data_IF_061069486380
#
_entry.id   IF_061069486380
#
_cell.length_a   1.000
_cell.length_b   1.000
_cell.length_c   1.000
_cell.angle_alpha   90.00
_cell.angle_beta   90.00
_cell.angle_gamma   90.00
#
_symmetry.space_group_name_H-M   'P 1'
#
loop_
_entity.id
_entity.type
_entity.pdbx_description
1 polymer ?
#
# COMPACT_ATOMS: atom_id res chain seq x y z
N UNK A 1 -2.65 -3.97 -11.97
CA UNK A 1 -1.12 -4.50 -12.47
C UNK A 1 -0.12 -4.06 -10.98
N UNK A 2 0.82 -4.78 -11.11
CA UNK A 2 1.85 -4.95 -10.22
C UNK A 2 3.29 -3.73 -10.98
N UNK A 3 3.48 -3.15 -9.98
CA UNK A 3 4.55 -2.29 -10.37
C UNK A 3 6.14 -2.76 -10.92
N UNK A 4 6.56 -2.62 -12.22
CA UNK A 4 7.46 -3.31 -12.97
C UNK A 4 8.74 -3.11 -11.24
N UNK A 5 9.02 -2.07 -10.81
CA UNK A 5 9.77 -2.64 -9.59
C UNK A 5 8.68 -2.72 -8.14
N UNK A 6 8.99 -3.80 -7.09
CA UNK A 6 8.52 -3.69 -6.15
C UNK A 6 8.29 -1.82 -5.03
N UNK A 7 9.53 -0.98 -5.43
CA UNK A 7 9.54 -0.20 -4.69
C UNK A 7 9.08 0.96 -5.27
N UNK A 8 8.47 1.02 -6.73
CA UNK A 8 7.58 1.98 -6.94
C UNK A 8 5.91 2.26 -7.05
N UNK A 9 5.58 3.52 -6.40
CA UNK A 9 4.42 3.66 -6.34
C UNK A 9 3.90 3.33 -7.41
N UNK A 10 2.23 2.75 -6.80
CA UNK A 10 1.14 3.09 -7.99
C UNK A 10 1.02 4.42 -8.57
N UNK A 11 0.41 4.03 -10.14
CA UNK A 11 0.24 5.23 -10.43
C UNK A 11 -1.87 5.44 -10.62
N UNK A 12 -1.72 6.70 -9.89
CA UNK A 12 -3.16 6.87 -9.50
C UNK A 12 -3.85 7.61 -10.65
N UNK A 13 -5.38 6.72 -11.48
CA UNK A 13 -6.11 7.29 -12.55
C UNK A 13 -6.82 7.78 -12.21
N UNK A 14 -7.03 9.46 -12.01
CA UNK A 14 -8.19 10.24 -11.93
C UNK A 14 -9.38 10.20 -13.18
N UNK A 15 -10.43 9.62 -13.22
CA UNK A 15 -11.44 10.05 -13.69
C UNK A 15 -12.41 10.86 -13.49
N UNK A 16 -12.37 11.76 -14.79
CA UNK A 16 -12.87 13.34 -14.56
C UNK A 16 -14.70 13.26 -15.26
N UNK A 17 -15.42 13.34 -14.19
CA UNK A 17 -16.93 13.29 -14.92
C UNK A 17 -17.44 14.66 -14.52
N UNK A 18 -16.92 15.51 -13.86
CA UNK A 18 -17.80 16.66 -13.57
C UNK A 18 -16.63 17.62 -13.44
N UNK A 19 -17.23 18.92 -13.77
CA UNK A 19 -15.87 19.95 -13.38
C UNK A 19 -15.80 20.51 -12.80
N UNK A 20 -17.18 20.27 -11.31
CA UNK A 20 -17.00 20.23 -9.80
C UNK A 20 -15.81 19.16 -9.43
N UNK A 21 -15.87 17.92 -9.51
CA UNK A 21 -15.23 16.65 -9.24
C UNK A 21 -13.84 16.69 -9.56
N UNK A 22 -13.52 17.86 -10.94
CA UNK A 22 -12.48 18.14 -11.70
C UNK A 22 -11.34 18.71 -10.31
N UNK A 23 -11.66 19.71 -9.97
CA UNK A 23 -11.34 20.79 -8.90
C UNK A 23 -10.64 19.81 -7.73
N UNK A 24 -11.59 18.94 -7.04
CA UNK A 24 -11.14 17.70 -5.90
C UNK A 24 -10.15 16.97 -6.37
N UNK A 25 -10.44 16.49 -7.65
CA UNK A 25 -9.22 15.02 -8.05
C UNK A 25 -8.24 15.98 -8.51
N UNK A 26 -7.83 17.06 -8.78
CA UNK A 26 -6.63 17.75 -9.15
C UNK A 26 -6.01 18.16 -7.54
N UNK A 27 -6.66 18.71 -7.12
CA UNK A 27 -6.12 18.98 -5.74
C UNK A 27 -5.27 17.65 -4.84
N UNK A 28 -5.98 16.39 -4.86
CA UNK A 28 -5.57 15.46 -4.57
C UNK A 28 -4.53 14.80 -5.28
N UNK A 29 -4.35 15.04 -6.58
CA UNK A 29 -3.41 14.26 -7.55
C UNK A 29 -2.62 15.42 -7.26
N UNK A 30 -2.23 16.89 -7.15
CA UNK A 30 -1.41 17.36 -7.01
C UNK A 30 -0.68 16.85 -5.65
N UNK A 31 -1.20 16.94 -4.53
CA UNK A 31 -0.49 16.81 -3.21
C UNK A 31 0.19 15.25 -3.23
N UNK A 32 -0.68 14.20 -3.80
CA UNK A 32 -0.61 12.90 -3.80
C UNK A 32 1.24 12.73 -4.52
N UNK A 33 0.98 13.54 -6.03
CA UNK A 33 1.96 12.51 -6.99
C UNK A 33 1.36 11.83 -7.78
N UNK A 34 2.38 11.75 -8.44
CA UNK A 34 1.83 10.14 -9.73
C UNK A 34 0.28 9.97 -9.97
N UNK A 35 -0.24 10.96 -10.52
CA UNK A 35 -1.56 10.82 -10.89
C UNK A 35 -1.75 11.31 -12.73
N UNK A 36 -2.40 10.57 -13.34
CA UNK A 36 -3.04 10.71 -14.51
C UNK A 36 -4.44 10.80 -14.57
N UNK A 37 -4.62 12.38 -15.06
CA UNK A 37 -5.83 13.24 -15.02
C UNK A 37 -6.38 12.34 -16.45
N UNK A 38 -7.93 11.89 -16.55
CA UNK A 38 -8.18 11.89 -17.83
C UNK A 38 -9.73 12.14 -18.03
N UNK A 39 -10.19 13.29 -18.65
CA UNK A 39 -11.80 12.99 -18.83
C UNK A 39 -12.61 12.21 -19.61
N UNK A 40 -13.82 11.63 -18.62
CA UNK A 40 -14.14 10.40 -19.35
C UNK A 40 -15.87 10.45 -18.80
N UNK A 41 -16.90 10.60 -19.38
CA UNK A 41 -17.92 10.38 -18.78
C UNK A 41 -18.37 8.74 -19.03
N UNK A 42 -18.38 8.46 -17.32
CA UNK A 42 -18.38 6.85 -17.02
C UNK A 42 -18.96 7.03 -15.45
N UNK A 43 -19.91 6.11 -14.66
CA UNK A 43 -19.87 6.06 -13.54
C UNK A 43 -19.59 4.81 -12.74
N UNK A 44 -18.31 4.64 -12.64
CA UNK A 44 -17.57 3.87 -11.86
C UNK A 44 -18.46 2.09 -11.58
N UNK A 45 -19.52 2.49 -10.78
CA UNK A 45 -20.21 1.32 -10.55
C UNK A 45 -20.95 0.66 -11.91
N UNK A 46 -21.36 1.48 -12.37
CA UNK A 46 -22.20 1.36 -13.21
C UNK A 46 -21.91 0.69 -14.49
N UNK A 47 -20.52 0.78 -14.87
CA UNK A 47 -19.44 0.44 -16.10
C UNK A 47 -18.58 -0.33 -15.48
N UNK A 48 -18.62 -0.92 -14.29
CA UNK A 48 -16.92 -1.34 -14.40
C UNK A 48 -15.95 -1.85 -15.13
N UNK A 49 -16.64 -2.51 -16.47
CA UNK A 49 -15.57 -3.40 -17.24
C UNK A 49 -15.01 -1.54 -18.23
N UNK A 50 -15.74 -0.98 -18.23
CA UNK A 50 -15.01 0.45 -18.80
C UNK A 50 -13.61 1.17 -18.05
N UNK A 51 -14.38 1.37 -17.01
CA UNK A 51 -13.01 1.29 -15.89
C UNK A 51 -11.54 0.58 -15.94
N UNK A 52 -12.29 -0.85 -16.70
CA UNK A 52 -10.77 -1.96 -16.28
C UNK A 52 -10.05 -1.42 -17.62
N UNK A 53 -10.85 -1.24 -18.81
CA UNK A 53 -10.37 -0.96 -20.01
C UNK A 53 -9.63 0.50 -20.12
N UNK A 54 -9.84 1.41 -19.24
CA UNK A 54 -9.14 2.41 -18.84
C UNK A 54 -8.20 2.25 -17.97
N UNK A 55 -8.06 1.78 -17.32
CA UNK A 55 -6.72 1.47 -16.14
C UNK A 55 -5.95 0.30 -16.57
N UNK A 56 -6.09 -0.22 -17.50
CA UNK A 56 -5.53 -0.98 -17.81
C UNK A 56 -4.36 -0.76 -19.09
N UNK A 57 -5.24 0.21 -19.56
CA UNK A 57 -4.50 1.08 -21.16
C UNK A 57 -3.65 2.60 -20.34
N UNK A 58 -4.00 2.60 -19.46
CA UNK A 58 -3.32 3.73 -18.34
C UNK A 58 -2.18 3.08 -17.40
N UNK A 59 -2.20 2.03 -17.07
CA UNK A 59 -1.43 1.24 -16.46
C UNK A 59 -1.50 0.95 -15.05
N UNK A 60 -2.43 1.89 -14.30
CA UNK A 60 -2.61 2.26 -13.09
C UNK A 60 -3.43 0.90 -12.83
N UNK A 61 -2.94 1.06 -10.98
CA UNK A 61 -3.73 0.00 -10.55
C UNK A 61 -4.34 0.66 -9.09
N UNK A 62 -4.91 1.70 -9.31
CA UNK A 62 -5.78 2.41 -8.08
C UNK A 62 -6.59 3.40 -9.32
N UNK A 63 -7.72 4.13 -9.00
CA UNK A 63 -8.58 4.83 -9.58
C UNK A 63 -9.57 5.78 -8.55
N UNK A 64 -9.25 6.94 -9.18
CA UNK A 64 -10.56 8.07 -8.21
C UNK A 64 -10.91 8.93 -9.06
N UNK A 65 -12.54 8.84 -8.87
CA UNK A 65 -13.52 9.54 -9.14
C UNK A 65 -14.76 10.22 -8.62
N UNK A 66 -14.57 11.44 -9.07
CA UNK A 66 -15.99 12.17 -8.12
C UNK A 66 -17.53 12.12 -9.49
N UNK A 67 -18.59 11.92 -9.41
CA UNK A 67 -19.71 12.07 -10.22
C UNK A 67 -20.50 12.83 -9.89
N UNK A 68 -21.46 13.41 -10.95
CA UNK A 68 -21.81 14.64 -11.04
C UNK A 68 -22.84 14.56 -9.74
N UNK A 69 -23.09 13.71 -8.65
CA UNK A 69 -23.76 13.72 -7.39
C UNK A 69 -23.01 13.80 -6.11
N UNK A 70 -21.97 14.51 -6.29
CA UNK A 70 -20.67 14.75 -5.51
C UNK A 70 -19.99 13.28 -4.35
N UNK A 71 -19.99 12.12 -5.35
CA UNK A 71 -19.26 10.76 -4.88
C UNK A 71 -18.70 10.62 -5.09
N UNK A 72 -17.23 10.59 -4.15
CA UNK A 72 -16.20 9.95 -4.16
C UNK A 72 -16.16 8.73 -4.53
N UNK A 73 -15.39 7.87 -5.68
CA UNK A 73 -15.41 6.60 -6.10
C UNK A 73 -13.52 6.61 -6.16
N UNK A 74 -13.30 5.60 -4.96
CA UNK A 74 -11.69 5.00 -5.04
C UNK A 74 -12.04 3.98 -4.95
N UNK A 75 -11.23 3.08 -6.42
CA UNK A 75 -11.24 1.81 -6.49
C UNK A 75 -9.53 1.17 -6.54
N UNK A 76 -9.37 -0.07 -6.75
CA UNK A 76 -8.37 -0.79 -6.95
C UNK A 76 -8.26 -1.77 -7.44
N UNK A 77 -7.13 -2.17 -8.60
CA UNK A 77 -7.05 -3.26 -9.34
C UNK A 77 -6.04 -3.63 -9.56
N UNK A 78 -6.32 -5.84 -9.61
CA UNK A 78 -5.05 -6.31 -9.33
C UNK A 78 -5.32 -7.21 -10.42
N UNK A 79 -4.49 -7.58 -11.56
CA UNK A 79 -4.08 -7.76 -12.68
C UNK A 79 -5.53 -7.64 -13.79
N UNK A 80 -5.69 -6.27 -13.80
CA UNK A 80 -6.47 -5.81 -14.70
C UNK A 80 -7.72 -5.46 -14.46
N UNK A 81 -8.28 -5.98 -12.99
CA UNK A 81 -9.88 -6.41 -12.26
C UNK A 81 -10.00 -5.65 -11.45
N UNK A 82 -11.15 -5.02 -11.56
CA UNK A 82 -11.32 -4.33 -10.17
C UNK A 82 -11.50 -5.24 -8.39
N UNK A 83 -10.65 -5.29 -7.66
CA UNK A 83 -10.67 -5.78 -6.38
C UNK A 83 -11.76 -5.36 -5.28
N UNK A 84 -11.47 -3.88 -5.04
CA UNK A 84 -12.25 -3.24 -4.20
C UNK A 84 -12.32 -1.82 -4.97
N UNK A 85 -14.05 -1.18 -4.34
CA UNK A 85 -14.28 -0.30 -5.17
C UNK A 85 -15.19 0.56 -3.90
N UNK A 86 -14.92 1.87 -3.70
CA UNK A 86 -15.76 2.46 -2.36
C UNK A 86 -16.20 3.61 -2.91
N UNK A 87 -17.64 3.74 -2.41
CA UNK A 87 -18.32 5.00 -2.68
C UNK A 87 -18.80 5.61 -1.45
N UNK A 88 -17.67 7.23 -1.53
CA UNK A 88 -18.35 8.35 -0.33
C UNK A 88 -18.86 9.41 -1.01
N UNK A 89 -20.41 9.68 -0.40
CA UNK A 89 -20.86 11.17 -0.50
C UNK A 89 -20.32 11.98 -0.35
N UNK A 90 -20.06 13.53 -0.66
CA UNK A 90 -19.02 14.19 -0.25
C UNK A 90 -20.50 14.94 0.18
N UNK A 91 -20.08 15.40 1.46
CA UNK A 91 -21.10 16.63 2.42
C UNK A 91 -20.97 17.51 2.31
N UNK A 92 -19.52 17.92 2.19
CA UNK A 92 -18.99 19.48 2.74
C UNK A 92 -17.17 19.39 1.63
N UNK A 93 -17.08 20.48 1.11
CA UNK A 93 -15.71 20.33 0.75
C UNK A 93 -15.35 21.60 0.85
N UNK A 94 -14.13 21.40 1.50
CA UNK A 94 -13.18 23.06 1.52
C UNK A 94 -11.65 22.83 0.87
N UNK A 95 -11.64 23.29 -0.05
CA UNK A 95 -10.28 24.03 -0.90
C UNK A 95 -9.31 24.26 0.06
N UNK A 96 -8.30 24.11 -0.95
CA UNK A 96 -7.03 24.53 -0.29
C UNK A 96 -6.94 25.94 0.18
N UNK A 97 -7.63 27.07 -1.15
CA UNK A 97 -8.04 28.18 -1.01
C UNK A 97 -8.47 28.89 -0.35
N UNK A 98 -9.37 27.86 0.66
CA UNK A 98 -10.84 28.42 1.79
C UNK A 98 -9.94 28.26 3.20
N UNK A 99 -8.96 28.00 2.87
CA UNK A 99 -7.78 28.18 4.41
C UNK A 99 -7.22 29.31 4.59
N UNK A 100 -7.01 29.92 5.74
CA UNK A 100 -6.25 31.26 5.61
C UNK A 100 -5.04 31.60 5.75
N UNK A 101 -4.30 29.57 5.97
CA UNK A 101 -3.17 29.48 5.95
C UNK A 101 -2.05 29.58 4.72
N UNK A 102 -0.74 29.71 4.61
CA UNK A 102 -0.21 29.30 3.28
C UNK A 102 -0.33 28.10 2.92
N UNK A 103 -0.67 27.67 1.63
CA UNK A 103 -1.06 26.58 1.09
C UNK A 103 0.11 25.35 1.14
N UNK A 104 -0.16 24.38 0.82
CA UNK A 104 0.84 23.23 1.02
C UNK A 104 1.72 22.85 0.37
N UNK A 105 3.25 22.59 0.45
CA UNK A 105 4.34 22.50 -0.43
C UNK A 105 4.42 20.95 -0.90
N UNK A 106 4.43 21.54 -2.50
CA UNK A 106 4.45 20.39 -3.25
C UNK A 106 5.00 19.40 -3.14
N UNK A 107 5.28 17.85 -3.05
CA UNK A 107 6.17 17.00 -3.45
C UNK A 107 7.10 16.71 -1.85
N UNK A 108 6.57 16.91 -0.93
CA UNK A 108 6.47 17.38 0.73
C UNK A 108 6.32 15.46 0.69
N UNK A 109 7.18 14.90 1.68
CA UNK A 109 6.98 13.75 2.24
C UNK A 109 5.84 13.93 3.56
N UNK A 110 4.92 13.28 3.70
CA UNK A 110 4.19 13.18 4.86
C UNK A 110 3.16 12.17 5.49
N UNK A 111 3.30 11.81 6.20
CA UNK A 111 2.07 10.82 7.34
C UNK A 111 0.70 10.37 6.53
N UNK A 112 0.56 9.28 6.94
CA UNK A 112 -0.87 9.02 6.88
C UNK A 112 -1.59 8.26 8.14
N UNK A 113 -2.46 9.36 8.73
CA UNK A 113 -2.96 8.98 9.51
C UNK A 113 -4.35 8.42 9.67
N UNK A 114 -4.71 7.52 10.06
CA UNK A 114 -5.41 6.44 10.01
C UNK A 114 -6.41 6.87 11.27
N UNK A 115 -7.60 6.79 11.62
CA UNK A 115 -8.36 7.06 12.86
C UNK A 115 -9.49 6.24 13.02
N UNK A 116 -9.86 6.11 14.13
CA UNK A 116 -11.40 5.06 14.30
C UNK A 116 -11.79 4.32 12.69
N UNK A 117 -11.00 3.86 11.73
CA UNK A 117 -11.59 2.91 10.72
C UNK A 117 -11.95 1.35 11.54
N UNK A 118 -13.11 1.53 11.63
CA UNK A 118 -13.49 -0.12 12.16
C UNK A 118 -13.60 -1.17 10.86
N UNK A 119 -12.99 -1.20 9.81
CA UNK A 119 -12.87 -1.87 8.42
C UNK A 119 -11.17 -1.75 8.04
N UNK A 120 -10.90 -2.84 8.36
CA UNK A 120 -9.19 -3.77 7.62
C UNK A 120 -9.44 -3.47 6.50
N UNK A 121 -10.29 -3.56 5.49
CA UNK A 121 -10.08 -3.10 3.74
C UNK A 121 -10.24 -1.98 3.29
N UNK A 122 -10.74 -1.05 4.25
CA UNK A 122 -11.31 0.50 3.77
C UNK A 122 -9.55 0.85 4.14
N UNK A 123 -9.09 0.35 5.42
CA UNK A 123 -7.65 1.16 6.19
C UNK A 123 -6.69 0.95 4.87
N UNK A 124 -6.50 -0.40 4.30
CA UNK A 124 -5.97 -0.89 3.71
C UNK A 124 -6.19 -0.56 2.18
N UNK A 125 -6.89 0.09 1.55
CA UNK A 125 -7.13 0.73 0.52
C UNK A 125 -6.35 2.26 0.81
N UNK A 126 -7.19 2.96 2.00
CA UNK A 126 -6.62 3.98 2.31
C UNK A 126 -4.67 4.14 2.35
N UNK A 127 -3.97 3.45 2.86
CA UNK A 127 -2.61 3.58 2.54
C UNK A 127 -2.42 2.93 1.35
N UNK A 128 -3.16 2.12 0.75
CA UNK A 128 -2.55 1.94 -1.07
C UNK A 128 -2.52 2.88 -1.78
N UNK A 129 -3.51 3.67 -1.10
CA UNK A 129 -3.94 5.41 -2.28
C UNK A 129 -2.87 6.61 -1.75
N UNK A 130 -2.60 6.74 -0.44
CA UNK A 130 -1.87 7.68 0.04
C UNK A 130 -0.57 7.29 0.23
N UNK A 131 -0.14 6.23 0.07
CA UNK A 131 1.19 5.88 1.01
C UNK A 131 2.36 6.57 -0.19
N UNK A 132 3.09 6.98 0.33
CA UNK A 132 4.56 7.07 0.09
C UNK A 132 5.79 6.38 0.22
N UNK A 133 6.25 5.21 -0.76
CA UNK A 133 7.22 4.73 0.22
C UNK A 133 8.66 4.66 -0.12
N UNK A 134 9.64 5.07 1.12
CA UNK A 134 10.59 5.49 1.29
C UNK A 134 11.28 4.95 1.94
N UNK A 135 13.29 4.37 1.54
CA UNK A 135 13.93 4.18 2.56
C UNK A 135 14.26 5.11 3.59
N UNK A 136 14.23 5.74 3.22
CA UNK A 136 14.71 7.20 3.95
C UNK A 136 14.13 8.27 4.42
N UNK A 137 13.92 8.73 5.70
CA UNK A 137 12.70 9.67 6.07
C UNK A 137 13.76 10.81 6.55
N UNK A 138 13.44 11.96 6.30
CA UNK A 138 14.33 13.66 7.04
C UNK A 138 13.56 13.74 7.96
N UNK A 139 13.59 13.91 9.56
CA UNK A 139 12.57 14.10 10.41
C UNK A 139 12.22 15.40 10.01
N UNK A 140 12.78 16.27 10.29
CA UNK A 140 12.83 17.95 9.78
C UNK A 140 11.84 18.39 8.52
N UNK A 141 11.82 17.46 7.37
CA UNK A 141 11.47 17.59 6.13
C UNK A 141 9.86 16.98 6.59
N UNK A 142 9.79 15.89 7.24
CA UNK A 142 7.92 15.49 7.03
C UNK A 142 7.22 16.44 7.95
N UNK A 143 6.46 17.34 7.40
CA UNK A 143 5.80 18.74 8.29
C UNK A 143 4.27 18.55 7.88
N UNK A 144 3.99 17.41 7.02
CA UNK A 144 2.55 17.64 6.36
C UNK A 144 2.13 16.05 6.69
N UNK A 145 0.39 15.72 7.14
CA UNK A 145 0.00 14.61 7.38
C UNK A 145 -1.33 14.02 6.51
N UNK A 146 -1.46 13.34 5.59
CA UNK A 146 -2.99 13.10 5.70
C UNK A 146 -3.30 12.44 6.70
N UNK A 147 -4.85 12.91 7.47
CA UNK A 147 -5.62 12.48 8.13
C UNK A 147 -6.74 11.79 7.61
N UNK A 148 -6.94 10.44 8.33
CA UNK A 148 -8.46 9.76 7.51
C UNK A 148 -9.39 8.85 8.55
N UNK A 149 -10.30 9.94 9.21
CA UNK A 149 -10.64 9.31 10.37
C UNK A 149 -12.29 9.32 10.28
N UNK A 150 -12.90 8.46 11.17
CA UNK A 150 -14.53 8.04 11.21
C UNK A 150 -14.95 8.77 12.64
N UNK A 151 -15.41 9.82 12.23
CA UNK A 151 -16.41 10.59 13.28
C UNK A 151 -18.03 10.41 13.41
N UNK A 152 -18.45 10.58 14.17
CA UNK A 152 -20.14 10.12 14.37
C UNK A 152 -20.88 10.25 12.85
N UNK A 153 -20.17 11.75 12.34
CA UNK A 153 -20.95 12.53 11.20
C UNK A 153 -20.95 11.35 9.69
N UNK A 154 -19.75 10.60 10.10
CA UNK A 154 -19.03 10.03 8.80
C UNK A 154 -17.56 10.03 8.78
N UNK A 155 -17.00 9.98 7.49
CA UNK A 155 -15.84 10.22 7.55
C UNK A 155 -15.13 11.54 7.15
N UNK A 156 -14.12 11.85 7.56
CA UNK A 156 -12.84 13.32 7.29
C UNK A 156 -12.05 12.66 6.60
N UNK A 157 -11.73 13.74 5.35
CA UNK A 157 -10.57 13.12 4.91
C UNK A 157 -9.73 14.56 4.80
N UNK A 158 -8.61 14.45 5.84
CA UNK A 158 -7.49 16.22 5.76
C UNK A 158 -6.65 16.46 5.50
N UNK A 159 -5.95 17.32 4.86
CA UNK A 159 -4.42 17.53 4.89
C UNK A 159 -4.08 18.42 5.97
N UNK A 160 -2.97 18.38 6.55
CA UNK A 160 -2.83 18.76 7.44
C UNK A 160 -0.91 19.11 7.64
N UNK A 161 -0.61 20.36 8.12
CA UNK A 161 0.65 20.71 7.89
C UNK A 161 0.74 20.78 9.72
N UNK A 162 2.14 20.17 9.85
CA UNK A 162 2.52 19.78 11.67
C UNK A 162 3.68 20.92 11.91
N UNK A 163 3.50 21.37 13.27
CA UNK A 163 4.18 22.88 13.11
C UNK A 163 5.67 22.23 13.90
N UNK A 164 6.64 22.97 14.19
CA UNK A 164 7.59 22.46 14.92
C UNK A 164 7.18 21.89 16.42
N UNK A 165 6.43 23.12 17.33
CA UNK A 165 5.51 23.03 18.41
C UNK A 165 4.57 21.51 18.71
N UNK A 166 4.58 20.79 17.35
CA UNK A 166 3.33 19.34 17.32
C UNK A 166 2.23 20.29 17.37
N UNK A 167 1.99 21.54 16.98
CA UNK A 167 0.40 22.33 16.89
C UNK A 167 -0.11 21.84 15.54
N UNK A 168 -1.37 21.68 15.03
CA UNK A 168 -1.55 21.52 13.61
C UNK A 168 -2.26 22.72 13.44
N UNK A 169 -1.70 22.60 11.78
CA UNK A 169 -2.78 23.58 10.87
C UNK A 169 -3.33 22.88 9.98
N UNK A 170 -4.55 23.11 9.68
CA UNK A 170 -4.99 23.02 8.67
C UNK A 170 -5.03 23.59 7.26
N UNK A 171 -4.06 22.69 6.36
CA UNK A 171 -3.81 23.50 5.44
C UNK A 171 -4.79 22.97 3.61
N UNK A 172 -5.74 21.89 3.96
CA UNK A 172 -6.67 21.48 3.23
C UNK A 172 -6.01 20.54 2.33
N UNK A 173 -6.38 19.92 1.09
CA UNK A 173 -8.04 20.18 0.98
C UNK A 173 -9.17 19.48 2.51
N UNK A 174 -10.20 19.62 2.78
CA UNK A 174 -10.89 19.17 3.57
C UNK A 174 -11.98 18.15 3.06
N UNK A 175 -12.55 16.97 3.24
CA UNK A 175 -13.91 16.80 2.84
C UNK A 175 -14.27 15.79 4.09
N UNK A 176 -15.86 16.41 4.34
CA UNK A 176 -16.83 15.55 4.95
C UNK A 176 -17.25 14.62 4.30
N UNK A 177 -17.51 13.25 4.59
CA UNK A 177 -18.08 12.46 3.59
C UNK A 177 -18.63 11.31 4.43
N UNK A 178 -19.61 10.49 3.46
CA UNK A 178 -20.79 9.66 3.90
C UNK A 178 -20.42 8.38 2.88
N UNK A 179 -19.90 7.15 3.97
CA UNK A 179 -19.97 5.99 3.02
C UNK A 179 -21.58 5.48 2.54
N UNK A 180 -21.10 5.23 1.04
CA UNK A 180 -22.39 5.02 0.43
C UNK A 180 -22.76 3.42 0.27
N UNK A 181 -21.67 3.08 -0.15
CA UNK A 181 -21.51 1.78 -0.75
C UNK A 181 -20.01 1.33 -0.95
N UNK A 182 -19.85 0.29 -0.53
CA UNK A 182 -18.42 -0.71 -0.93
C UNK A 182 -18.66 -2.27 -1.55
N UNK A 183 -17.70 -1.95 -2.43
CA UNK A 183 -17.84 -3.36 -3.22
C UNK A 183 -16.13 -4.18 -2.85
N UNK A 184 -16.06 -5.19 -2.44
CA UNK A 184 -15.12 -5.95 -1.90
C UNK A 184 -15.03 -7.58 -2.61
N UNK A 185 -13.39 -7.88 -3.10
CA UNK A 185 -13.49 -9.03 -4.02
C UNK A 185 -13.73 -10.13 -2.77
N UNK A 186 -13.70 -11.57 -3.20
CA UNK A 186 -13.83 -12.62 -2.44
C UNK A 186 -11.91 -13.06 -1.80
N UNK A 187 -12.13 -13.55 -0.21
CA UNK A 187 -10.86 -13.22 0.52
C UNK A 187 -9.64 -14.28 -0.53
N UNK A 188 -9.88 -15.09 -1.35
CA UNK A 188 -9.12 -15.95 -2.01
C UNK A 188 -8.17 -14.88 -3.24
N UNK A 189 -8.96 -14.12 -3.31
CA UNK A 189 -8.47 -13.14 -4.87
C UNK A 189 -8.18 -11.88 -3.83
N UNK A 190 -8.31 -11.61 -2.67
CA UNK A 190 -7.56 -10.70 -1.78
C UNK A 190 -6.12 -11.02 -1.22
N UNK A 191 -6.32 -12.64 -0.56
CA UNK A 191 -4.84 -13.32 -0.41
C UNK A 191 -4.03 -13.08 -1.81
N UNK A 192 -4.42 -13.65 -3.20
CA UNK A 192 -3.30 -13.51 -4.27
C UNK A 192 -3.00 -12.15 -4.51
N UNK A 193 -3.44 -11.11 -4.43
CA UNK A 193 -3.04 -9.93 -4.40
C UNK A 193 -2.43 -9.11 -3.16
N UNK A 194 -2.41 -9.31 -2.17
CA UNK A 194 -1.57 -9.15 -0.91
C UNK A 194 0.12 -9.75 -1.21
N UNK A 195 0.11 -10.50 -2.18
CA UNK A 195 1.63 -11.02 -2.67
C UNK A 195 1.68 -11.73 -1.08
N UNK A 196 3.16 -12.81 -1.78
CA UNK A 196 3.93 -13.64 -0.99
C UNK A 196 5.03 -12.71 -0.66
N UNK A 197 5.24 -13.29 0.90
CA UNK A 197 6.80 -12.71 1.27
C UNK A 197 7.46 -13.79 1.02
N UNK A 198 8.91 -13.40 -0.15
CA UNK A 198 9.82 -14.18 -0.53
C UNK A 198 9.94 -15.22 0.60
N UNK A 199 9.75 -16.67 0.86
CA UNK A 199 10.60 -17.16 2.15
C UNK A 199 12.56 -17.41 1.55
N UNK A 200 13.13 -16.87 2.97
CA UNK A 200 14.43 -16.66 2.70
C UNK A 200 15.21 -18.47 1.70
N UNK A 201 15.85 -18.72 1.47
CA UNK A 201 16.59 -20.23 0.91
C UNK A 201 17.08 -20.83 2.19
N UNK A 202 16.40 -21.80 2.55
CA UNK A 202 16.83 -22.29 3.65
C UNK A 202 18.50 -22.61 3.21
N UNK A 203 19.10 -22.56 4.17
CA UNK A 203 20.82 -22.47 4.43
C UNK A 203 21.67 -21.58 3.76
N UNK A 204 21.12 -20.52 3.29
CA UNK A 204 21.98 -20.00 2.29
C UNK A 204 22.04 -18.54 3.43
N UNK A 205 22.61 -17.66 3.72
CA UNK A 205 22.82 -16.65 3.89
C UNK A 205 23.84 -15.59 3.14
N UNK A 206 23.14 -14.42 3.49
CA UNK A 206 24.49 -13.06 3.25
C UNK A 206 25.55 -12.65 4.08
N UNK A 207 26.48 -12.58 4.61
CA UNK A 207 27.52 -12.01 5.38
C UNK A 207 27.48 -9.90 5.02
N UNK A 208 27.83 -9.76 5.79
CA UNK A 208 28.01 -8.67 6.03
C UNK A 208 28.89 -7.74 4.88
N UNK A 209 29.59 -8.63 4.01
CA UNK A 209 30.28 -7.84 3.18
C UNK A 209 29.15 -8.55 1.29
N UNK A 210 27.93 -8.94 1.42
CA UNK A 210 27.41 -9.48 0.67
C UNK A 210 27.63 -11.29 0.23
N UNK A 211 28.53 -11.80 0.45
CA UNK A 211 29.04 -13.23 0.33
C UNK A 211 27.54 -14.07 0.25
N UNK A 212 27.73 -14.61 -0.40
CA UNK A 212 26.55 -16.25 0.31
C UNK A 212 27.42 -17.02 0.54
N UNK A 213 27.13 -17.37 1.85
CA UNK A 213 27.16 -18.73 2.60
C UNK A 213 26.11 -19.39 2.78
N UNK A 214 26.41 -20.83 2.07
CA UNK A 214 25.83 -21.74 2.29
C UNK A 214 26.00 -22.64 3.76
N UNK A 215 25.06 -23.41 4.64
CA UNK A 215 25.44 -23.87 5.82
C UNK A 215 24.87 -25.78 5.35
N UNK A 216 26.23 -26.17 5.32
CA UNK A 216 25.91 -27.90 5.54
C UNK A 216 25.67 -28.50 6.95
N UNK A 217 24.78 -29.07 7.06
CA UNK A 217 24.28 -29.92 8.45
C UNK A 217 25.26 -31.15 7.99
N UNK A 218 25.56 -31.58 8.89
CA UNK A 218 26.19 -33.02 8.90
C UNK A 218 25.75 -33.51 10.11
N UNK A 219 25.10 -34.29 9.49
CA UNK A 219 24.42 -35.67 10.53
C UNK A 219 25.22 -36.55 11.85
N UNK A 220 25.13 -36.46 12.88
CA UNK A 220 25.96 -37.24 13.57
C UNK A 220 26.42 -38.56 13.26
N UNK A 221 27.59 -38.93 12.68
CA UNK A 221 28.06 -39.98 12.45
C UNK A 221 28.26 -41.51 13.36
N UNK A 222 27.67 -41.99 13.66
CA UNK A 222 27.65 -43.49 14.25
C UNK A 222 28.69 -44.10 14.09
N UNK A 223 29.11 -44.40 14.95
CA UNK A 223 30.58 -45.00 14.75
C UNK A 223 30.73 -46.85 15.12
N UNK A 224 29.37 -46.78 15.73
CA UNK A 224 29.01 -48.36 16.35
C UNK A 224 29.15 -49.42 15.47
N UNK A 225 29.03 -49.00 14.09
CA UNK A 225 29.32 -50.24 12.97
C UNK A 225 30.40 -50.47 12.13
N UNK A 226 31.60 -49.57 12.51
CA UNK A 226 32.45 -49.32 12.11
C UNK A 226 33.66 -50.33 12.51
N UNK A 227 33.86 -51.43 12.22
CA UNK A 227 34.83 -52.74 12.25
C UNK A 227 35.68 -52.22 11.82
N UNK A 228 36.69 -52.10 13.04
CA UNK A 228 38.07 -51.84 12.45
C UNK A 228 39.00 -53.32 12.56
N UNK A 229 39.62 -53.30 11.20
CA UNK A 229 40.53 -53.88 11.25
C UNK A 229 41.84 -54.16 12.26
N UNK A 230 41.40 -55.78 12.98
CA UNK A 230 42.09 -55.96 14.06
C UNK A 230 43.71 -56.37 13.42
N UNK A 231 44.62 -56.06 13.91
CA UNK A 231 45.72 -56.32 13.56
C UNK A 231 46.13 -57.67 14.90
N UNK A 232 47.03 -58.42 14.09
CA UNK A 232 47.53 -59.37 15.01
C UNK A 232 47.89 -59.34 16.78
N UNK A 233 48.14 -57.80 17.14
CA UNK A 233 47.96 -57.32 18.26
C UNK A 233 47.02 -57.28 19.27
N UNK A 234 45.51 -57.01 18.45
CA UNK A 234 44.21 -57.25 18.51
C UNK A 234 43.37 -58.21 18.50
N UNK A 235 43.77 -59.00 17.55
CA UNK A 235 43.26 -60.86 17.70
C UNK A 235 43.53 -61.36 19.43
N UNK A 236 42.79 -60.96 19.85
CA UNK A 236 43.38 -61.63 21.26
C UNK A 236 44.18 -63.23 21.04
N UNK A 237 45.22 -62.96 22.29
CA UNK A 237 46.04 -63.85 22.51
C UNK A 237 45.12 -65.12 22.84
N UNK A 238 44.79 -66.23 22.25
CA UNK A 238 43.98 -67.22 23.14
C UNK A 238 44.58 -67.70 24.18
N UNK A 239 43.84 -67.11 25.28
CA UNK A 239 45.14 -67.76 26.76
C UNK A 239 44.61 -69.29 26.98
N UNK A 240 46.01 -69.94 26.35
CA UNK A 240 45.36 -71.15 26.95
C UNK A 240 45.71 -71.23 28.80
N UNK A 241 44.33 -71.07 29.13
CA UNK A 241 44.55 -71.86 30.07
C UNK A 241 42.54 -72.10 30.87
#
# INVERSE_FOLDING_TARGET
MRAKHPSERKTLLSVICSDEGEKIQREIGVIRGDTVHIREKTSPFDCVEKMEKLMKKKKSGLFISVTKDNLLVIGRAFNDEVIDMVEFKINRYLSVSDFECVGPELHMKYFVVLQNINSERLENLMVDLLNMRSSKACLEAVRYSWVFAKTEGGYVLKYVRVLKDLNVEDCGPLLEMELVRSYHCGDELYKKALGEARKPRKNVSKNLFNDKIGTLHIDKQDLRDIKLRKGKGYSGASSRR
#
